data_IF_319518797014
#
_entry.id   IF_319518797014
#
_cell.length_a   1.000
_cell.length_b   1.000
_cell.length_c   1.000
_cell.angle_alpha   90.00
_cell.angle_beta   90.00
_cell.angle_gamma   90.00
#
_symmetry.space_group_name_H-M   'P 1'
#
loop_
_entity.id
_entity.type
_entity.pdbx_description
1 polymer ?
#
# COMPACT_ATOMS: atom_id res chain seq x y z
N UNK A 1 20.21 -5.69 -38.89
CA UNK A 1 19.07 -5.70 -38.39
C UNK A 1 18.71 -6.03 -36.47
N UNK A 2 17.99 -5.24 -36.01
CA UNK A 2 17.55 -4.88 -34.52
C UNK A 2 17.21 -6.57 -34.10
N UNK A 3 17.66 -6.40 -33.35
CA UNK A 3 17.01 -7.49 -32.13
C UNK A 3 16.36 -6.75 -31.01
N UNK A 4 15.22 -6.05 -30.83
CA UNK A 4 14.69 -5.77 -29.52
C UNK A 4 15.04 -6.59 -28.20
N UNK A 5 15.04 -5.23 -27.56
CA UNK A 5 15.62 -5.22 -26.05
C UNK A 5 13.67 -5.58 -25.25
N UNK A 6 14.11 -7.15 -25.13
CA UNK A 6 13.03 -7.36 -24.20
C UNK A 6 12.90 -6.65 -22.91
N UNK A 7 12.30 -5.72 -22.65
CA UNK A 7 12.08 -4.71 -21.35
C UNK A 7 11.28 -6.38 -20.47
N UNK A 8 12.10 -6.69 -19.30
CA UNK A 8 11.51 -7.43 -18.68
C UNK A 8 10.64 -6.95 -18.00
N UNK A 9 9.82 -6.56 -17.91
CA UNK A 9 8.18 -5.93 -17.29
C UNK A 9 8.00 -7.17 -16.41
N UNK A 10 8.92 -7.74 -15.58
CA UNK A 10 8.62 -8.86 -14.09
C UNK A 10 9.06 -8.07 -13.11
N UNK A 11 9.05 -7.12 -12.86
CA UNK A 11 8.98 -6.59 -11.67
C UNK A 11 8.41 -7.24 -10.60
N UNK A 12 8.95 -8.03 -9.39
CA UNK A 12 8.54 -8.93 -8.98
C UNK A 12 7.26 -8.37 -8.61
N UNK A 13 5.71 -8.54 -8.63
CA UNK A 13 4.97 -8.29 -7.95
C UNK A 13 4.79 -9.11 -6.61
N UNK A 14 5.10 -7.99 -5.77
CA UNK A 14 5.43 -8.39 -4.56
C UNK A 14 4.10 -8.87 -3.89
N UNK A 15 2.82 -9.92 -3.54
CA UNK A 15 2.45 -10.45 -3.26
C UNK A 15 2.10 -9.97 -1.78
N UNK A 16 1.45 -8.92 -1.48
CA UNK A 16 0.52 -8.25 -0.89
C UNK A 16 -0.01 -9.66 0.25
N UNK A 17 -0.24 -9.44 1.20
CA UNK A 17 -1.58 -9.92 2.02
C UNK A 17 -1.94 -8.91 3.15
N UNK A 18 -3.53 -9.58 2.77
CA UNK A 18 -4.41 -8.29 3.97
C UNK A 18 -4.28 -8.43 5.02
N UNK A 19 -3.84 -6.95 5.52
CA UNK A 19 -3.10 -6.31 6.69
C UNK A 19 -1.71 -6.02 6.99
N UNK A 20 -0.73 -6.55 5.69
CA UNK A 20 0.60 -5.43 5.45
C UNK A 20 0.18 -4.59 5.58
N UNK A 21 1.17 -3.57 6.51
CA UNK A 21 1.67 -2.22 5.95
C UNK A 21 2.58 -1.93 5.03
N UNK A 22 2.20 -0.35 3.91
CA UNK A 22 2.54 -0.41 2.76
C UNK A 22 3.41 0.74 2.95
N UNK A 23 4.40 1.48 2.60
CA UNK A 23 4.75 2.55 3.06
C UNK A 23 4.40 3.60 1.88
N UNK A 24 3.58 3.82 1.50
CA UNK A 24 3.37 4.50 0.19
C UNK A 24 3.25 5.86 0.06
N UNK A 25 3.32 6.55 -1.32
CA UNK A 25 3.17 7.77 -1.55
C UNK A 25 2.26 8.65 -2.20
N UNK A 26 1.70 9.50 -1.46
CA UNK A 26 0.48 10.18 -2.22
C UNK A 26 0.99 11.12 -3.36
N UNK A 27 0.19 10.45 -5.14
CA UNK A 27 0.66 11.18 -5.88
C UNK A 27 -0.06 12.41 -6.41
N UNK A 28 -1.45 11.78 -6.14
CA UNK A 28 -2.35 13.05 -6.37
C UNK A 28 -3.67 12.59 -5.69
N UNK A 29 -4.51 13.68 -5.64
CA UNK A 29 -5.92 13.69 -5.22
C UNK A 29 -6.99 13.67 -5.53
N UNK A 30 -7.48 12.13 -5.67
CA UNK A 30 -8.97 11.76 -6.48
C UNK A 30 -9.78 12.16 -5.78
N UNK A 31 -11.51 11.67 -6.54
CA UNK A 31 -12.68 11.65 -6.00
C UNK A 31 -13.16 10.82 -4.87
N UNK A 32 -13.13 11.02 -3.64
CA UNK A 32 -13.13 10.27 -2.54
C UNK A 32 -11.98 10.00 -1.75
N UNK A 33 -11.10 10.13 -2.24
CA UNK A 33 -9.20 9.52 -1.78
C UNK A 33 -7.96 9.86 -2.35
N UNK A 34 -7.46 9.54 -2.61
CA UNK A 34 -6.01 9.07 -2.87
C UNK A 34 -5.32 8.46 -3.90
N UNK A 35 -4.32 8.48 -4.92
CA UNK A 35 -3.75 7.81 -5.76
C UNK A 35 -2.48 7.90 -5.03
N UNK A 36 -1.95 6.61 -5.33
CA UNK A 36 -0.70 6.15 -4.15
C UNK A 36 0.19 5.16 -5.40
N UNK A 37 1.39 6.02 -4.61
CA UNK A 37 2.63 5.30 -5.31
C UNK A 37 2.82 3.84 -4.29
N UNK A 38 3.09 2.32 -4.95
CA UNK A 38 3.45 1.36 -4.12
C UNK A 38 4.75 1.39 -3.91
N UNK A 39 5.66 0.47 -2.61
CA UNK A 39 6.67 0.51 -2.71
C UNK A 39 7.66 -0.18 -3.33
N UNK A 40 8.64 -0.74 -3.60
CA UNK A 40 9.52 -1.37 -4.85
C UNK A 40 9.21 -0.91 -5.94
N UNK A 41 8.99 0.24 -6.48
CA UNK A 41 8.53 0.87 -7.60
C UNK A 41 7.27 -0.32 -8.47
N UNK A 42 6.37 -0.72 -7.51
CA UNK A 42 4.96 -1.48 -7.95
C UNK A 42 4.51 -0.64 -9.00
N UNK A 43 3.93 -1.05 -10.16
CA UNK A 43 3.53 -0.36 -10.56
C UNK A 43 1.64 -0.30 -11.25
N UNK A 44 1.44 -1.17 -10.20
CA UNK A 44 -0.36 -1.57 -9.74
C UNK A 44 -0.95 -0.06 -9.61
N UNK A 45 -1.83 0.14 -9.80
CA UNK A 45 -2.89 1.35 -9.43
C UNK A 45 -2.85 1.05 -7.64
N UNK A 46 -2.67 2.28 -6.97
CA UNK A 46 -3.20 2.10 -6.10
C UNK A 46 -4.13 3.27 -5.09
N UNK A 47 -5.25 2.88 -4.89
CA UNK A 47 -5.62 3.86 -4.31
C UNK A 47 -6.31 3.70 -2.43
N UNK A 48 -6.30 4.92 -2.03
CA UNK A 48 -6.85 5.46 -0.95
C UNK A 48 -7.91 6.14 -0.56
N UNK A 49 -9.20 5.30 -0.47
CA UNK A 49 -10.18 5.72 0.06
C UNK A 49 -10.10 6.53 1.32
N UNK A 50 -10.04 7.96 1.46
CA UNK A 50 -9.74 8.55 3.02
C UNK A 50 -10.84 9.89 2.65
N UNK A 51 -11.48 10.24 3.89
CA UNK A 51 -11.98 11.96 4.12
C UNK A 51 -11.08 12.70 4.59
N UNK A 52 -9.82 11.92 5.04
CA UNK A 52 -9.11 12.79 6.10
C UNK A 52 -7.91 13.83 4.63
N UNK A 53 -7.51 15.25 5.12
CA UNK A 53 -7.19 15.79 4.21
C UNK A 53 -4.73 15.22 4.13
N UNK A 54 -4.51 14.84 3.15
CA UNK A 54 -3.72 14.84 3.19
C UNK A 54 -2.59 15.21 1.71
N UNK A 55 -1.33 15.89 1.88
CA UNK A 55 -0.66 16.31 0.93
C UNK A 55 -0.17 15.62 -0.74
N UNK A 56 -0.38 15.82 -1.33
CA UNK A 56 0.32 15.45 -2.65
C UNK A 56 1.97 15.24 -2.26
N UNK A 57 2.69 14.59 -2.76
CA UNK A 57 4.11 13.86 -2.11
C UNK A 57 4.20 13.52 -1.12
N UNK A 58 3.38 13.72 -0.19
CA UNK A 58 3.64 12.74 1.41
C UNK A 58 3.80 11.56 1.51
N UNK A 59 4.72 10.87 2.41
CA UNK A 59 4.51 9.45 2.64
C UNK A 59 4.15 8.81 3.38
N UNK A 60 3.63 7.87 3.90
CA UNK A 60 2.17 7.47 5.00
C UNK A 60 2.25 5.72 4.85
N UNK A 61 2.09 5.34 5.96
CA UNK A 61 1.82 3.71 5.93
C UNK A 61 0.45 3.54 5.91
N UNK A 62 -0.03 2.85 4.98
CA UNK A 62 -1.10 2.41 5.03
C UNK A 62 -1.02 0.72 4.82
N UNK A 63 -2.90 0.42 4.69
CA UNK A 63 -2.67 -0.87 5.16
C UNK A 63 -3.09 -1.86 3.55
N UNK A 64 -2.21 -2.65 3.42
CA UNK A 64 -3.04 -3.78 2.14
C UNK A 64 -4.21 -4.01 2.57
N UNK A 65 -5.38 -3.80 2.15
CA UNK A 65 -6.43 -4.79 2.23
C UNK A 65 -7.05 -5.67 1.36
N UNK A 66 -7.00 -5.64 -0.14
CA UNK A 66 -7.15 -6.32 -0.68
C UNK A 66 -6.76 -5.83 -2.16
N UNK A 67 -6.84 -6.79 -3.65
CA UNK A 67 -6.71 -6.16 -4.76
C UNK A 67 -7.78 -6.25 -5.64
N UNK A 68 -8.01 -5.71 -6.33
CA UNK A 68 -9.63 -6.08 -6.96
C UNK A 68 -8.31 -6.42 -8.84
N UNK A 69 -7.78 -7.25 -9.55
CA UNK A 69 -7.56 -7.13 -10.83
C UNK A 69 -6.17 -6.65 -10.52
N UNK A 70 -5.87 -5.50 -11.48
CA UNK A 70 -4.39 -4.26 -10.94
C UNK A 70 -5.00 -2.80 -10.00
N UNK A 71 -5.56 -3.22 -9.54
CA UNK A 71 -5.92 -2.05 -8.55
C UNK A 71 -5.96 -2.51 -6.83
N UNK A 72 -4.63 -2.34 -6.39
CA UNK A 72 -5.03 -2.39 -5.22
C UNK A 72 -5.48 -0.85 -4.39
N UNK A 73 -6.08 -1.47 -3.75
CA UNK A 73 -7.18 -0.96 -2.07
C UNK A 73 -6.57 -1.00 -0.78
N UNK A 74 -6.20 0.14 -0.17
CA UNK A 74 -5.29 0.38 0.88
C UNK A 74 -6.51 1.28 2.04
N UNK A 75 -6.06 0.84 2.91
CA UNK A 75 -6.79 1.46 4.23
C UNK A 75 -5.76 2.99 5.03
N UNK A 76 -5.91 3.21 5.64
CA UNK A 76 -5.31 4.80 6.08
C UNK A 76 -4.93 4.19 7.74
N UNK A 77 -4.08 3.90 7.94
CA UNK A 77 -3.38 3.23 9.11
C UNK A 77 -3.38 4.32 9.85
N UNK A 78 -4.75 4.36 11.03
CA UNK A 78 -4.45 5.43 11.55
C UNK A 78 -3.78 5.27 13.14
N UNK A 79 -3.55 5.85 13.64
CA UNK A 79 -2.83 5.63 15.08
C UNK A 79 -3.49 4.65 16.23
N UNK A 80 -4.77 5.09 15.97
CA UNK A 80 -5.35 3.65 16.43
C UNK A 80 -5.00 2.20 16.30
N UNK A 81 -4.90 1.81 14.80
CA UNK A 81 -5.20 0.90 14.34
C UNK A 81 -3.62 0.43 14.74
N UNK A 82 -2.59 1.13 14.35
CA UNK A 82 -0.97 0.92 14.77
C UNK A 82 -0.88 -0.18 16.38
N UNK A 83 -1.82 1.18 18.08
CA UNK A 83 -1.85 0.86 18.64
C UNK A 83 -2.52 -0.79 19.03
N UNK A 84 -4.01 -1.28 17.91
CA UNK A 84 -4.18 -2.18 18.21
C UNK A 84 -3.64 -3.23 17.47
N UNK A 85 -2.52 -3.22 16.45
CA UNK A 85 -1.29 -4.24 16.14
C UNK A 85 -0.03 -4.35 17.41
N UNK A 86 0.08 -3.11 17.25
CA UNK A 86 0.84 -3.26 19.04
C UNK A 86 0.43 -4.35 19.97
N UNK A 87 -0.86 -4.11 20.46
CA UNK A 87 -1.13 -4.76 21.26
C UNK A 87 -1.93 -6.46 21.10
N UNK A 88 -1.76 -6.87 20.03
CA UNK A 88 -1.73 -8.19 19.52
C UNK A 88 -0.67 -8.78 19.77
N UNK A 89 0.16 -7.99 19.07
CA UNK A 89 1.58 -8.23 19.03
C UNK A 89 2.42 -8.95 20.37
N UNK A 90 2.03 -8.08 21.46
CA UNK A 90 2.33 -8.34 22.96
C UNK A 90 1.72 -9.49 23.35
N UNK A 91 0.15 -10.00 23.14
CA UNK A 91 -0.14 -11.14 23.43
C UNK A 91 0.13 -12.55 23.09
N UNK A 92 1.35 -12.79 22.02
CA UNK A 92 1.69 -13.68 21.40
C UNK A 92 3.05 -14.37 22.21
N UNK A 93 3.31 -13.33 22.94
CA UNK A 93 4.30 -13.53 24.05
C UNK A 93 4.68 -14.25 24.94
N UNK A 94 2.59 -13.95 25.72
CA UNK A 94 2.34 -14.57 27.07
C UNK A 94 1.92 -15.77 26.88
N UNK A 95 2.26 -16.74 25.54
CA UNK A 95 1.61 -17.92 25.25
C UNK A 95 2.60 -19.02 25.13
N UNK A 96 3.96 -19.01 26.03
CA UNK A 96 4.93 -19.79 26.06
C UNK A 96 5.38 -20.31 27.58
#
# INVERSE_FOLDING_TARGET
MQNQDTIDFSSPIKDYKPGDILKCRILEKNNGGYALSLPDNDLRDAFLPTSVKLREGDELDVLFVFTDGKRIFCSYSDEEFKRRVELKASQDQTAS
#
